data_IF_117894628512
#
_entry.id   IF_117894628512
#
_cell.length_a   1.000
_cell.length_b   1.000
_cell.length_c   1.000
_cell.angle_alpha   90.00
_cell.angle_beta   90.00
_cell.angle_gamma   90.00
#
_symmetry.space_group_name_H-M   'P 1'
#
loop_
_entity.id
_entity.type
_entity.pdbx_description
1 polymer ?
#
# COMPACT_ATOMS: atom_id res chain seq x y z
N UNK A 1 31.39 12.51 27.08
CA UNK A 1 31.28 13.37 26.19
C UNK A 1 31.35 12.66 24.63
N UNK A 2 29.97 11.59 24.05
CA UNK A 2 30.32 10.88 23.14
C UNK A 2 29.75 12.19 22.08
N UNK A 3 30.00 12.36 20.86
CA UNK A 3 29.70 13.34 19.62
C UNK A 3 28.66 12.75 19.02
N UNK A 4 27.77 12.48 18.65
CA UNK A 4 26.64 11.90 17.69
C UNK A 4 26.77 12.84 16.76
N UNK A 5 27.80 12.85 15.39
CA UNK A 5 27.51 13.47 14.77
C UNK A 5 26.96 12.59 13.39
N UNK A 6 25.48 13.23 13.28
CA UNK A 6 24.33 12.47 12.59
C UNK A 6 24.85 12.62 11.03
N UNK A 7 25.52 11.71 10.84
CA UNK A 7 25.63 12.11 9.30
C UNK A 7 24.90 12.76 8.13
N UNK A 8 24.04 13.97 8.15
CA UNK A 8 23.67 14.18 7.03
C UNK A 8 23.10 13.53 5.87
N UNK A 9 22.27 12.64 5.44
CA UNK A 9 22.47 11.97 4.20
C UNK A 9 21.62 12.78 3.55
N UNK A 10 22.66 13.01 2.20
CA UNK A 10 22.61 13.66 0.84
C UNK A 10 21.17 13.73 0.39
N UNK A 11 20.49 14.54 0.24
CA UNK A 11 18.82 14.59 -0.53
C UNK A 11 18.87 14.63 -2.03
N UNK A 12 20.06 14.73 -2.57
CA UNK A 12 20.41 14.95 -3.96
C UNK A 12 19.97 13.86 -4.92
N UNK A 13 19.43 12.45 -4.89
CA UNK A 13 19.21 11.27 -5.49
C UNK A 13 18.39 10.36 -5.03
N UNK A 14 17.64 10.35 -4.32
CA UNK A 14 16.48 9.70 -3.90
C UNK A 14 15.44 9.86 -4.24
N UNK A 15 14.65 9.78 -5.60
CA UNK A 15 14.01 9.76 -5.87
C UNK A 15 13.29 7.84 -5.59
N UNK A 16 13.29 7.97 -4.24
CA UNK A 16 13.24 6.86 -4.03
C UNK A 16 11.88 6.66 -3.06
N UNK A 17 11.41 5.99 -3.26
CA UNK A 17 10.00 4.88 -2.12
C UNK A 17 10.00 6.37 -0.80
N UNK A 18 9.25 6.89 -0.84
CA UNK A 18 8.59 7.51 0.42
C UNK A 18 7.19 7.28 0.32
N UNK A 19 6.78 6.36 1.44
CA UNK A 19 5.28 6.58 1.35
C UNK A 19 4.93 7.55 2.14
N UNK A 20 3.84 7.88 2.07
CA UNK A 20 3.01 8.97 2.74
C UNK A 20 2.43 9.15 4.01
N UNK A 21 2.38 7.49 3.96
CA UNK A 21 0.93 6.57 5.06
C UNK A 21 1.75 5.93 5.78
N UNK A 22 1.60 5.85 7.29
CA UNK A 22 1.97 4.82 8.07
C UNK A 22 1.40 3.72 8.16
N UNK A 23 -0.41 3.31 8.15
CA UNK A 23 -1.47 2.46 8.14
C UNK A 23 -2.13 2.60 6.93
N UNK A 24 -2.95 1.44 6.93
CA UNK A 24 -3.83 1.32 5.89
C UNK A 24 -4.95 2.12 6.09
N UNK A 25 -5.10 3.19 7.24
CA UNK A 25 -6.38 4.13 6.75
C UNK A 25 -5.61 4.98 6.33
N UNK A 26 -4.45 5.71 6.88
CA UNK A 26 -3.64 6.35 6.49
C UNK A 26 -3.79 6.45 4.61
N UNK A 27 -3.42 5.26 4.41
CA UNK A 27 -3.83 4.86 2.77
C UNK A 27 -4.99 5.26 2.02
N UNK A 28 -5.90 4.62 2.74
CA UNK A 28 -7.39 4.91 2.37
C UNK A 28 -7.36 6.38 2.09
N UNK A 29 -6.82 7.08 2.86
CA UNK A 29 -7.51 8.64 2.79
C UNK A 29 -6.28 9.03 1.26
N UNK A 30 -4.91 8.65 1.43
CA UNK A 30 -4.49 8.87 -0.04
C UNK A 30 -5.01 8.58 -1.31
N UNK A 31 -5.39 7.77 -1.20
CA UNK A 31 -6.41 7.11 -2.22
C UNK A 31 -7.72 7.39 -2.50
N UNK A 32 -8.19 8.02 -1.52
CA UNK A 32 -9.69 8.56 -1.73
C UNK A 32 -9.16 10.24 -2.52
N UNK A 33 -8.00 11.20 -2.29
CA UNK A 33 -7.49 12.23 -2.40
C UNK A 33 -7.14 11.85 -3.91
N UNK A 34 -6.90 11.32 -4.14
CA UNK A 34 -6.37 10.23 -5.48
C UNK A 34 -8.08 9.85 -6.70
N UNK A 35 -9.02 10.05 -5.93
CA UNK A 35 -10.25 10.00 -6.61
C UNK A 35 -10.43 8.20 -6.58
N UNK A 36 -9.24 7.16 -6.09
CA UNK A 36 -9.21 5.65 -6.57
C UNK A 36 -9.88 5.63 -5.35
N UNK A 37 -10.86 5.67 -4.39
CA UNK A 37 -11.63 4.83 -3.57
C UNK A 37 -12.91 5.20 -3.59
N UNK A 38 -13.78 3.59 -3.35
CA UNK A 38 -14.91 3.69 -2.93
C UNK A 38 -15.75 2.94 -1.82
N UNK A 39 -16.40 3.44 -1.52
CA UNK A 39 -17.10 2.89 0.04
C UNK A 39 -18.44 2.03 -0.35
N UNK A 40 -18.69 0.82 -0.23
CA UNK A 40 -19.70 0.30 -0.33
C UNK A 40 -19.88 -0.62 0.64
N UNK A 41 -21.77 -0.21 1.42
CA UNK A 41 -22.06 -0.40 2.70
C UNK A 41 -23.01 -1.85 2.35
N UNK A 42 -23.39 -2.59 3.19
CA UNK A 42 -23.93 -3.85 2.61
C UNK A 42 -23.98 -5.11 2.18
N UNK A 43 -22.72 -5.29 1.65
CA UNK A 43 -22.42 -6.19 0.70
C UNK A 43 -21.98 -7.51 0.99
N UNK A 44 -22.63 -8.30 0.73
CA UNK A 44 -22.33 -9.98 1.19
C UNK A 44 -20.98 -10.26 1.18
N UNK A 45 -20.77 -10.89 1.91
CA UNK A 45 -19.26 -11.54 2.15
C UNK A 45 -19.58 -12.95 0.94
N UNK A 46 -20.48 -13.99 1.18
CA UNK A 46 -21.16 -14.40 0.59
C UNK A 46 -20.62 -14.34 -1.24
N UNK A 47 -21.42 -13.55 -1.55
CA UNK A 47 -21.76 -13.35 -3.21
C UNK A 47 -20.94 -11.59 -3.41
N UNK A 48 -21.56 -10.66 -3.15
CA UNK A 48 -21.27 -9.79 -3.64
C UNK A 48 -19.79 -9.11 -3.83
N UNK A 49 -19.04 -9.34 -2.46
CA UNK A 49 -17.68 -9.15 -2.58
C UNK A 49 -16.96 -9.50 -3.50
N UNK A 50 -17.25 -11.10 -3.33
CA UNK A 50 -16.44 -11.88 -4.58
C UNK A 50 -16.88 -11.95 -5.96
N UNK A 51 -18.12 -11.49 -6.45
CA UNK A 51 -18.14 -11.15 -7.55
C UNK A 51 -17.69 -9.73 -8.08
N UNK A 52 -17.67 -8.26 -6.99
CA UNK A 52 -17.35 -7.23 -7.53
C UNK A 52 -15.48 -7.60 -7.58
N UNK A 53 -15.29 -8.20 -6.23
CA UNK A 53 -13.73 -8.58 -7.05
C UNK A 53 -13.03 -9.00 -7.73
N UNK A 54 -13.88 -9.88 -8.73
CA UNK A 54 -13.56 -10.52 -9.81
C UNK A 54 -13.70 -9.53 -11.25
N UNK A 55 -14.73 -8.28 -10.69
CA UNK A 55 -15.03 -7.60 -12.18
C UNK A 55 -13.73 -6.34 -11.97
N UNK A 56 -13.48 -5.56 -10.77
CA UNK A 56 -12.44 -4.77 -10.79
C UNK A 56 -11.16 -5.71 -11.02
N UNK A 57 -11.19 -6.90 -10.89
CA UNK A 57 -9.55 -6.47 -11.16
C UNK A 57 -9.21 -7.33 -12.50
N UNK A 58 -9.89 -7.64 -12.91
CA UNK A 58 -9.58 -7.05 -15.36
C UNK A 58 -9.87 -5.72 -15.19
N UNK A 59 -10.06 -4.67 -14.51
CA UNK A 59 -9.74 -3.14 -15.17
C UNK A 59 -8.87 -2.49 -14.48
N UNK A 60 -7.99 -2.07 -15.09
CA UNK A 60 -6.42 -1.26 -14.01
C UNK A 60 -6.80 -0.09 -14.29
N UNK A 61 -8.01 0.47 -13.99
CA UNK A 61 -8.49 1.45 -14.34
C UNK A 61 -10.02 1.63 -12.99
N UNK A 62 -10.29 0.37 -12.57
CA UNK A 62 -10.98 0.44 -11.36
C UNK A 62 -10.24 1.01 -10.21
N UNK A 63 -11.56 1.64 -9.27
CA UNK A 63 -10.83 2.19 -8.40
C UNK A 63 -10.94 0.92 -6.78
N UNK A 64 -10.01 0.99 -5.98
CA UNK A 64 -9.83 0.17 -4.88
C UNK A 64 -11.55 0.54 -4.13
N UNK A 65 -12.02 -0.74 -3.21
CA UNK A 65 -13.34 -0.83 -2.85
C UNK A 65 -13.27 -0.99 -1.34
N UNK A 66 -13.53 -0.36 -0.58
CA UNK A 66 -13.99 -0.92 0.71
C UNK A 66 -15.36 -1.09 1.03
N UNK A 67 -15.29 -2.54 1.40
CA UNK A 67 -16.83 -3.32 1.66
C UNK A 67 -17.07 -2.52 3.39
N UNK A 68 -18.18 -1.78 3.79
CA UNK A 68 -18.16 -1.59 5.16
C UNK A 68 -19.43 -2.20 5.58
N UNK A 69 -19.80 -2.18 6.96
CA UNK A 69 -21.25 -2.76 7.72
C UNK A 69 -21.50 -4.18 6.77
N UNK A 70 -20.60 -5.15 6.52
CA UNK A 70 -20.19 -6.56 6.11
C UNK A 70 -21.68 -7.39 6.71
N UNK A 71 -22.90 -7.49 6.29
CA UNK A 71 -23.79 -8.61 7.13
C UNK A 71 -23.29 -9.48 7.40
N UNK A 72 -23.30 -9.94 8.91
CA UNK A 72 -22.65 -11.44 9.38
C UNK A 72 -21.28 -11.21 10.52
N UNK A 73 -20.65 -9.86 10.25
CA UNK A 73 -19.38 -9.70 10.39
C UNK A 73 -19.75 -8.61 11.87
N UNK A 74 -18.81 -8.28 12.56
CA UNK A 74 -18.89 -7.80 13.84
C UNK A 74 -18.92 -5.97 13.16
N UNK A 75 -19.38 -5.12 14.07
CA UNK A 75 -19.20 -4.24 13.91
C UNK A 75 -17.85 -3.22 13.63
N UNK A 76 -17.68 -2.40 12.50
CA UNK A 76 -16.01 -2.18 12.04
C UNK A 76 -15.36 -2.80 11.34
N UNK A 77 -15.65 -3.92 10.97
CA UNK A 77 -15.04 -4.82 9.86
C UNK A 77 -15.15 -4.22 8.65
N UNK A 78 -14.16 -4.28 8.23
CA UNK A 78 -14.28 -3.31 6.51
C UNK A 78 -13.15 -4.59 5.57
N UNK A 79 -13.33 -4.64 4.71
CA UNK A 79 -12.67 -5.41 3.24
C UNK A 79 -12.69 -4.79 2.50
N UNK A 80 -10.84 -4.70 1.84
CA UNK A 80 -10.44 -3.45 1.40
C UNK A 80 -10.24 -4.59 0.19
N UNK A 81 -10.37 -4.38 -1.28
CA UNK A 81 -10.28 -4.85 -2.17
C UNK A 81 -9.43 -4.01 -3.59
N UNK A 82 -8.77 -5.03 -4.40
CA UNK A 82 -7.92 -3.97 -5.39
C UNK A 82 -7.10 -2.38 -5.08
N UNK A 83 -6.11 -3.08 -4.22
CA UNK A 83 -5.48 -1.57 -3.43
C UNK A 83 -4.56 -1.93 -4.43
N UNK A 84 -4.01 -2.66 -4.98
CA UNK A 84 -2.61 -2.79 -5.47
C UNK A 84 -2.79 -2.49 -7.53
N UNK A 85 -3.60 -1.58 -7.75
CA UNK A 85 -3.63 -1.03 -9.56
C UNK A 85 -3.83 0.32 -9.87
N UNK A 86 -3.62 0.31 -10.69
CA UNK A 86 -3.26 2.00 -11.14
C UNK A 86 -2.61 2.75 -10.71
N UNK A 87 -2.77 3.92 -10.42
CA UNK A 87 -2.12 5.51 -9.72
C UNK A 87 -1.84 4.64 -8.44
N UNK A 88 -2.59 3.84 -7.87
CA UNK A 88 -2.74 3.26 -6.33
C UNK A 88 -1.33 2.60 -6.23
N UNK A 89 -0.83 2.07 -7.22
CA UNK A 89 0.41 0.70 -7.07
C UNK A 89 1.31 1.61 -7.03
N UNK A 90 1.63 3.20 -7.76
CA UNK A 90 2.58 4.01 -7.33
C UNK A 90 2.55 4.45 -6.22
N UNK A 91 1.83 4.93 -5.63
CA UNK A 91 1.51 5.51 -4.40
C UNK A 91 1.40 4.73 -3.24
N UNK A 92 1.15 2.91 -3.50
CA UNK A 92 1.39 2.42 -2.61
C UNK A 92 3.22 1.55 -2.51
N UNK A 93 3.81 1.88 -3.10
CA UNK A 93 5.21 1.86 -3.74
C UNK A 93 6.44 3.17 -2.74
N UNK A 94 5.38 4.12 -2.69
CA UNK A 94 5.97 5.20 -2.31
C UNK A 94 6.54 6.26 -3.55
N UNK A 95 6.35 5.55 -4.86
CA UNK A 95 6.62 6.58 -5.91
C UNK A 95 5.64 7.53 -6.43
N UNK A 96 6.01 8.57 -7.03
CA UNK A 96 4.18 9.59 -7.96
C UNK A 96 3.59 8.28 -8.72
N UNK A 97 2.29 9.04 -8.08
CA UNK A 97 0.93 8.14 -8.57
C UNK A 97 0.65 8.51 -10.15
N UNK A 98 1.76 9.61 -11.16
CA UNK A 98 1.07 9.98 -12.23
C UNK A 98 2.38 8.91 -13.10
N UNK A 99 3.35 8.23 -12.16
CA UNK A 99 3.74 7.44 -13.26
C UNK A 99 3.51 6.07 -13.93
N UNK A 100 3.65 6.02 -15.09
CA UNK A 100 3.38 5.49 -16.26
C UNK A 100 4.52 3.52 -15.63
N UNK A 101 4.33 2.50 -16.41
CA UNK A 101 4.35 1.31 -15.38
C UNK A 101 5.71 0.75 -16.11
N UNK A 102 6.52 2.28 -17.27
CA UNK A 102 8.03 1.66 -17.14
C UNK A 102 8.57 2.56 -16.45
N UNK A 103 8.36 3.85 -15.71
CA UNK A 103 8.73 4.52 -14.99
C UNK A 103 8.85 4.25 -13.66
N UNK A 104 7.41 3.45 -13.45
CA UNK A 104 7.74 2.85 -12.00
C UNK A 104 8.41 1.34 -12.12
N UNK A 105 8.76 0.36 -13.26
CA UNK A 105 9.48 -0.48 -12.90
C UNK A 105 10.86 0.02 -12.86
N UNK A 106 11.41 1.06 -13.46
CA UNK A 106 12.90 1.77 -13.58
C UNK A 106 13.35 2.85 -12.01
N UNK A 107 11.81 3.24 -11.36
CA UNK A 107 11.93 3.50 -10.11
C UNK A 107 12.69 2.52 -9.37
N UNK A 108 11.29 1.28 -9.12
CA UNK A 108 11.69 -0.02 -8.75
C UNK A 108 13.05 -0.39 -8.67
N UNK A 109 13.75 -0.35 -9.75
CA UNK A 109 14.90 -1.53 -10.02
C UNK A 109 16.03 -0.44 -9.66
N UNK A 110 15.73 1.00 -9.68
CA UNK A 110 17.07 1.96 -8.94
C UNK A 110 17.13 1.78 -7.46
N UNK A 111 15.79 1.96 -6.87
CA UNK A 111 15.61 1.93 -5.70
C UNK A 111 16.50 0.45 -5.13
N UNK A 112 15.94 -0.39 -5.65
CA UNK A 112 16.36 -2.08 -5.07
C UNK A 112 17.81 -1.86 -5.02
N UNK A 113 18.51 -0.98 -5.78
CA UNK A 113 19.81 -1.60 -6.18
C UNK A 113 20.85 -0.51 -5.03
N UNK A 114 19.99 0.08 -4.26
CA UNK A 114 20.62 0.65 -3.22
C UNK A 114 20.05 0.38 -1.67
N UNK A 115 19.52 -0.83 -1.68
CA UNK A 115 18.67 -1.49 -0.19
C UNK A 115 19.50 -2.40 0.03
N UNK A 116 20.04 -2.73 1.22
CA UNK A 116 21.05 -3.34 1.90
C UNK A 116 20.22 -4.13 3.07
N UNK A 117 20.25 -5.54 2.85
CA UNK A 117 19.59 -6.27 3.49
C UNK A 117 20.03 -6.43 5.29
N UNK A 118 18.56 -6.57 5.97
CA UNK A 118 19.26 -6.18 7.25
C UNK A 118 19.54 -7.52 7.81
N UNK A 119 20.47 -7.84 8.67
CA UNK A 119 20.99 -8.91 9.41
C UNK A 119 20.03 -9.45 9.84
N UNK A 120 19.30 -10.87 9.61
CA UNK A 120 18.09 -11.75 10.61
C UNK A 120 18.98 -11.61 12.42
N UNK A 121 18.28 -11.42 13.63
CA UNK A 121 18.67 -11.78 14.83
C UNK A 121 18.06 -13.47 15.10
N UNK A 122 19.48 -13.73 15.58
CA UNK A 122 19.21 -15.26 16.00
C UNK A 122 18.44 -15.10 17.44
N UNK A 123 17.77 -15.91 17.97
CA UNK A 123 17.57 -15.85 19.29
C UNK A 123 17.27 -17.54 19.35
N UNK A 124 17.69 -18.21 20.80
CA UNK A 124 17.43 -19.10 21.39
C UNK A 124 16.11 -19.65 21.85
N UNK A 125 15.03 -18.26 22.33
CA UNK A 125 13.61 -18.41 22.06
C UNK A 125 12.49 -17.45 21.29
N UNK A 126 11.49 -18.00 20.82
CA UNK A 126 10.72 -17.13 20.52
C UNK A 126 9.53 -17.09 21.15
N UNK A 127 8.40 -16.32 21.18
CA UNK A 127 6.96 -16.78 21.11
C UNK A 127 6.10 -17.08 19.68
N UNK A 128 5.95 -18.59 19.86
CA UNK A 128 5.43 -18.87 18.64
C UNK A 128 3.68 -18.87 18.95
N UNK A 129 3.02 -18.40 17.84
CA UNK A 129 1.67 -18.26 18.13
C UNK A 129 0.64 -20.14 18.05
#
# INVERSE_FOLDING_TARGET
>A
MADTTATAVDAGSNVGARMTYEDMREWMVEAEKLGELRVVKGASWEEDIGLAAEVVQHDESAPCIVFDDVPGCPPGFRMLINFFAGKRKCMTMGFPAEWDKLELTDGVHKHMKGVESIPHKIVDTGSVF
#
